data_IF_630954729692
#
_entry.id   IF_630954729692
#
_cell.length_a   1.000
_cell.length_b   1.000
_cell.length_c   1.000
_cell.angle_alpha   90.00
_cell.angle_beta   90.00
_cell.angle_gamma   90.00
#
_symmetry.space_group_name_H-M   'P 1'
#
loop_
_entity.id
_entity.type
_entity.pdbx_description
1 polymer ?
#
# COMPACT_ATOMS: atom_id res chain seq x y z
N UNK A 1 -18.74 -14.30 -14.33
CA UNK A 1 -18.49 -12.61 -15.12
C UNK A 1 -17.75 -13.16 -16.41
N UNK A 2 -18.06 -12.41 -17.54
CA UNK A 2 -16.60 -12.98 -18.58
C UNK A 2 -15.96 -11.92 -19.15
N UNK A 3 -14.26 -12.15 -19.27
CA UNK A 3 -13.67 -10.89 -19.20
C UNK A 3 -12.71 -11.48 -20.63
N UNK A 4 -12.55 -11.17 -21.20
CA UNK A 4 -11.81 -11.49 -23.04
C UNK A 4 -12.21 -12.85 -23.35
N UNK A 5 -13.65 -12.99 -23.44
CA UNK A 5 -14.37 -14.44 -23.48
C UNK A 5 -14.05 -15.46 -22.58
N UNK A 6 -13.00 -15.35 -21.51
CA UNK A 6 -12.98 -16.45 -20.30
C UNK A 6 -14.42 -16.37 -19.14
N UNK A 7 -14.52 -17.50 -18.74
CA UNK A 7 -15.55 -17.46 -17.28
C UNK A 7 -14.66 -16.92 -16.75
N UNK A 8 -14.78 -15.98 -15.67
CA UNK A 8 -14.27 -15.53 -14.59
C UNK A 8 -15.23 -15.99 -13.05
N UNK A 9 -15.15 -16.81 -12.40
CA UNK A 9 -15.46 -17.34 -11.33
C UNK A 9 -14.85 -16.42 -9.75
N UNK A 10 -15.54 -15.37 -9.68
CA UNK A 10 -15.41 -14.50 -8.96
C UNK A 10 -15.08 -14.77 -7.54
N UNK A 11 -16.21 -16.12 -6.89
CA UNK A 11 -16.77 -16.57 -6.06
C UNK A 11 -15.53 -17.55 -5.48
N UNK A 12 -15.22 -18.45 -6.36
CA UNK A 12 -13.90 -19.77 -6.53
C UNK A 12 -12.70 -18.77 -6.03
N UNK A 13 -12.36 -17.72 -7.25
CA UNK A 13 -11.54 -16.71 -7.33
C UNK A 13 -10.95 -16.11 -5.74
N UNK A 14 -12.13 -15.64 -5.08
CA UNK A 14 -11.83 -15.26 -4.21
C UNK A 14 -11.80 -16.34 -2.79
N UNK A 15 -12.43 -17.47 -2.84
CA UNK A 15 -12.58 -18.93 -2.05
C UNK A 15 -10.78 -19.30 -1.91
N UNK A 16 -10.03 -19.34 -3.45
CA UNK A 16 -9.17 -19.59 -3.55
C UNK A 16 -7.95 -18.63 -2.84
N UNK A 17 -7.83 -17.16 -3.08
CA UNK A 17 -7.26 -16.21 -2.58
C UNK A 17 -7.17 -16.54 -1.19
N UNK A 18 -8.03 -16.64 -0.31
CA UNK A 18 -8.37 -16.78 1.10
C UNK A 18 -8.02 -17.84 1.59
N UNK A 19 -7.69 -19.26 0.61
CA UNK A 19 -7.28 -20.37 1.01
C UNK A 19 -5.72 -20.41 0.98
N UNK A 20 -5.47 -20.15 0.03
CA UNK A 20 -3.79 -20.62 -0.85
C UNK A 20 -3.04 -19.16 -0.32
N UNK A 21 -3.53 -18.04 -0.35
CA UNK A 21 -2.80 -16.48 -0.55
C UNK A 21 -2.78 -15.99 0.88
N UNK A 22 -3.27 -16.69 2.26
CA UNK A 22 -4.05 -15.98 3.14
C UNK A 22 -2.37 -15.22 3.80
N UNK A 23 -1.31 -16.15 4.02
CA UNK A 23 -0.17 -15.20 4.40
C UNK A 23 0.30 -14.20 3.98
N UNK A 24 0.35 -14.06 2.36
CA UNK A 24 0.50 -13.34 1.93
C UNK A 24 -0.61 -11.84 2.15
N UNK A 25 -1.79 -12.12 1.87
CA UNK A 25 -2.58 -10.97 2.30
C UNK A 25 -2.50 -10.23 3.87
N UNK A 26 -1.77 -11.43 4.90
CA UNK A 26 -1.53 -10.62 6.27
C UNK A 26 -0.14 -9.78 6.00
N UNK A 27 0.37 -10.56 5.36
CA UNK A 27 2.00 -9.70 5.40
C UNK A 27 1.54 -7.82 4.25
N UNK A 28 0.78 -8.30 3.29
CA UNK A 28 0.60 -7.26 2.65
C UNK A 28 -0.33 -6.03 3.59
N UNK A 29 -1.45 -6.37 4.27
CA UNK A 29 -2.02 -5.99 5.02
C UNK A 29 -0.96 -4.87 6.62
N UNK A 30 -0.20 -6.24 7.05
CA UNK A 30 0.77 -5.51 8.01
C UNK A 30 1.72 -4.52 7.46
N UNK A 31 2.49 -5.17 6.10
CA UNK A 31 3.68 -4.05 5.89
C UNK A 31 2.46 -2.56 5.11
N UNK A 32 1.52 -2.58 4.74
CA UNK A 32 0.58 -1.27 4.25
C UNK A 32 0.89 -0.66 5.15
N UNK A 33 0.05 -1.03 6.45
CA UNK A 33 -0.20 -0.24 7.15
C UNK A 33 1.27 0.45 7.84
N UNK A 34 2.42 -0.22 8.02
CA UNK A 34 3.61 -0.10 8.46
C UNK A 34 4.17 1.11 7.33
N UNK A 35 3.87 1.00 6.16
CA UNK A 35 4.36 2.07 5.28
C UNK A 35 3.32 3.32 5.52
N UNK A 36 1.87 2.89 5.79
CA UNK A 36 1.28 4.24 6.11
C UNK A 36 1.16 4.94 7.78
N UNK A 37 1.74 4.22 8.68
CA UNK A 37 2.40 4.83 9.59
C UNK A 37 3.86 5.42 9.59
N UNK A 38 4.63 4.78 9.02
CA UNK A 38 6.12 5.52 8.56
C UNK A 38 5.88 7.03 7.48
N UNK A 39 4.98 7.14 6.53
CA UNK A 39 4.49 8.16 5.84
C UNK A 39 4.66 8.84 6.80
N UNK A 40 3.03 8.83 7.85
CA UNK A 40 2.75 9.72 8.14
C UNK A 40 3.87 10.43 9.59
N UNK A 41 4.71 9.82 10.35
CA UNK A 41 5.35 9.89 10.75
C UNK A 41 6.15 10.88 9.76
N UNK A 42 6.88 10.13 9.03
CA UNK A 42 7.82 11.18 7.65
C UNK A 42 7.48 12.57 7.51
N UNK A 43 5.78 12.78 7.26
CA UNK A 43 5.19 13.93 6.89
C UNK A 43 5.15 14.49 8.26
N UNK A 44 4.65 14.65 9.47
CA UNK A 44 5.02 14.77 10.38
C UNK A 44 5.82 15.41 10.98
N UNK A 45 7.27 15.34 10.53
CA UNK A 45 8.87 15.87 10.58
C UNK A 45 8.89 17.00 9.58
N UNK A 46 9.00 16.22 8.35
CA UNK A 46 9.37 17.33 7.45
C UNK A 46 8.32 17.71 6.46
N UNK A 47 7.27 17.73 6.30
CA UNK A 47 6.22 18.19 5.84
C UNK A 47 5.50 17.60 4.81
N UNK A 48 3.54 17.86 4.37
CA UNK A 48 3.47 17.12 3.35
C UNK A 48 4.30 17.08 1.95
N UNK A 49 4.72 18.29 1.77
CA UNK A 49 5.22 18.63 0.13
C UNK A 49 6.97 18.21 0.04
N UNK A 50 7.41 17.30 0.62
CA UNK A 50 8.62 16.31 0.96
C UNK A 50 7.60 14.67 0.00
N UNK A 51 6.81 14.66 0.59
CA UNK A 51 6.11 13.34 0.22
C UNK A 51 6.34 13.10 -1.06
N UNK A 52 7.34 12.12 -2.30
CA UNK A 52 7.29 11.48 -3.48
C UNK A 52 6.52 10.89 -3.87
N UNK A 53 5.54 10.58 -3.66
CA UNK A 53 4.11 10.02 -3.78
C UNK A 53 2.75 11.27 -4.32
N UNK A 54 2.55 11.28 -5.50
CA UNK A 54 1.92 12.61 -5.82
C UNK A 54 0.50 12.61 -5.37
N UNK A 55 -0.11 10.96 -5.59
CA UNK A 55 -1.49 10.75 -5.09
C UNK A 55 -1.64 10.71 -3.74
N UNK A 56 -0.25 10.38 -2.98
CA UNK A 56 -0.58 10.30 -1.25
C UNK A 56 -0.65 11.78 -0.87
N UNK A 57 0.45 12.77 -1.29
CA UNK A 57 1.02 14.35 -0.94
C UNK A 57 -0.64 14.84 -1.34
N UNK A 58 -1.67 14.67 -2.09
CA UNK A 58 -2.85 15.49 -2.69
C UNK A 58 -3.74 14.66 -1.64
N UNK A 59 -3.80 13.60 -1.42
CA UNK A 59 -4.79 13.40 -0.22
C UNK A 59 -4.26 13.45 0.71
N UNK A 60 -2.80 14.15 1.06
CA UNK A 60 -2.99 14.03 2.54
C UNK A 60 -2.58 16.11 2.86
N UNK A 61 -2.55 16.76 1.84
CA UNK A 61 -3.22 17.77 1.59
C UNK A 61 -4.52 18.52 1.79
N UNK A 62 -5.70 17.37 1.58
CA UNK A 62 -6.88 17.79 1.52
C UNK A 62 -7.51 17.10 2.69
N UNK A 63 -6.96 15.86 2.96
CA UNK A 63 -7.70 15.28 3.86
C UNK A 63 -6.97 15.07 5.03
N UNK A 64 -5.63 15.86 5.84
CA UNK A 64 -4.65 15.68 6.62
C UNK A 64 -3.44 14.34 6.62
N UNK A 65 -2.56 14.78 7.22
CA UNK A 65 -1.50 13.31 6.98
C UNK A 65 -1.23 12.49 7.65
N UNK A 66 -2.90 12.23 8.61
CA UNK A 66 -2.73 10.57 8.42
C UNK A 66 -3.84 10.13 7.84
N UNK A 67 -4.82 10.42 7.26
CA UNK A 67 -5.81 10.15 6.49
C UNK A 67 -5.32 9.77 5.34
N UNK A 68 -4.70 10.84 4.54
CA UNK A 68 -4.28 10.88 3.09
C UNK A 68 -3.77 9.23 3.66
N UNK A 69 -2.72 8.90 3.64
CA UNK A 69 -1.79 8.33 3.29
C UNK A 69 -2.37 6.86 3.84
N UNK A 70 -3.43 6.83 4.69
CA UNK A 70 -4.28 5.55 4.62
C UNK A 70 -5.21 5.39 3.19
N UNK A 71 -5.83 6.54 3.15
CA UNK A 71 -6.44 6.12 1.86
C UNK A 71 -5.73 5.88 0.62
N UNK A 72 -4.50 6.16 0.83
CA UNK A 72 -3.82 5.39 -0.92
C UNK A 72 -3.46 3.92 -0.28
N UNK A 73 -3.38 3.66 0.66
CA UNK A 73 -3.30 2.04 1.18
C UNK A 73 -4.65 1.32 0.89
N UNK A 74 -5.77 2.05 0.70
CA UNK A 74 -7.11 1.53 0.91
C UNK A 74 -7.01 1.12 -0.78
N UNK A 75 -6.68 2.28 -1.42
CA UNK A 75 -6.75 2.35 -3.14
C UNK A 75 -5.79 1.03 -3.70
N UNK A 76 -4.46 0.87 -2.85
CA UNK A 76 -3.52 -0.09 -3.19
C UNK A 76 -3.97 -1.71 -3.12
N UNK A 77 -4.59 -1.70 -1.59
CA UNK A 77 -4.99 -3.00 -1.31
C UNK A 77 -6.13 -3.53 -2.26
N UNK A 78 -7.51 -2.53 -2.23
CA UNK A 78 -8.51 -3.02 -3.09
C UNK A 78 -8.08 -3.57 -4.95
N UNK A 79 -7.19 -2.40 -5.17
CA UNK A 79 -6.10 -2.94 -6.52
C UNK A 79 -5.38 -4.11 -6.31
N UNK A 80 -5.33 -4.61 -5.27
CA UNK A 80 -4.29 -5.64 -5.75
C UNK A 80 -5.14 -7.03 -5.39
N UNK A 81 -5.95 -6.80 -4.59
CA UNK A 81 -7.26 -8.08 -4.31
C UNK A 81 -7.84 -8.20 -5.68
N UNK A 82 -8.29 -7.30 -6.12
CA UNK A 82 -8.91 -6.81 -7.64
C UNK A 82 -8.09 -7.92 -8.45
N UNK A 83 -6.94 -7.61 -8.70
CA UNK A 83 -5.94 -7.68 -9.65
C UNK A 83 -5.90 -9.70 -9.01
N UNK A 84 -5.60 -10.27 -8.09
CA UNK A 84 -5.37 -11.22 -7.72
C UNK A 84 -7.08 -12.09 -7.96
N UNK A 85 -8.31 -11.53 -7.96
CA UNK A 85 -9.16 -12.06 -8.20
C UNK A 85 -9.71 -12.16 -9.84
N UNK A 86 -9.02 -11.09 -10.59
CA UNK A 86 -9.14 -11.25 -12.15
C UNK A 86 -8.00 -12.08 -12.91
N UNK A 87 -6.83 -11.88 -12.09
CA UNK A 87 -6.02 -12.85 -12.78
C UNK A 87 -5.43 -13.84 -11.21
N UNK A 88 -6.07 -14.87 -11.28
CA UNK A 88 -5.77 -15.97 -9.81
C UNK A 88 -4.01 -16.48 -10.14
N UNK A 89 -3.90 -16.64 -11.15
CA UNK A 89 -2.84 -17.08 -11.74
C UNK A 89 -1.15 -16.26 -11.05
N UNK A 90 -1.85 -14.99 -11.40
CA UNK A 90 -0.84 -13.90 -11.29
C UNK A 90 -0.89 -13.32 -9.84
N UNK A 91 -1.81 -14.25 -9.03
CA UNK A 91 -2.01 -13.20 -7.41
C UNK A 91 -0.75 -13.38 -6.65
N UNK A 92 0.26 -14.62 -6.82
CA UNK A 92 1.33 -14.68 -5.52
C UNK A 92 2.33 -13.35 -5.69
N UNK A 93 2.14 -12.92 -7.52
CA UNK A 93 3.55 -12.02 -7.91
C UNK A 93 2.80 -10.57 -7.80
N UNK A 94 1.62 -10.21 -7.95
CA UNK A 94 0.83 -9.60 -7.37
C UNK A 94 0.87 -8.73 -5.95
N UNK A 95 0.75 -10.05 -5.24
CA UNK A 95 0.96 -9.35 -3.97
C UNK A 95 2.39 -9.25 -3.22
N UNK A 96 2.83 -10.14 -3.90
CA UNK A 96 5.08 -9.68 -3.87
C UNK A 96 5.39 -8.60 -3.67
N UNK A 97 4.63 -8.07 -5.26
CA UNK A 97 5.12 -6.77 -5.46
C UNK A 97 4.69 -5.87 -4.85
N UNK A 98 3.42 -6.09 -4.28
CA UNK A 98 2.77 -4.83 -3.37
C UNK A 98 3.71 -4.73 -2.13
N UNK A 99 3.79 -5.92 -1.57
CA UNK A 99 4.69 -6.01 -0.31
C UNK A 99 5.77 -5.35 -0.44
N UNK A 100 6.31 -5.74 -1.74
CA UNK A 100 7.85 -5.09 -1.64
C UNK A 100 7.68 -3.92 -1.59
N UNK A 101 7.22 -3.20 -2.98
CA UNK A 101 6.77 -1.77 -2.89
C UNK A 101 6.87 -1.48 -1.47
N UNK A 102 5.53 -1.93 -0.42
CA UNK A 102 5.41 -0.95 0.93
C UNK A 102 6.86 -1.35 1.53
N UNK A 103 7.46 -2.45 1.49
CA UNK A 103 8.69 -2.37 2.17
C UNK A 103 9.69 -1.25 2.07
N UNK A 104 10.05 -0.91 0.35
CA UNK A 104 10.61 -0.49 -0.18
C UNK A 104 10.51 1.35 0.31
N UNK A 105 9.14 1.96 0.41
CA UNK A 105 8.35 3.04 0.81
C UNK A 105 8.88 3.42 2.26
N UNK A 106 8.46 2.20 2.92
CA UNK A 106 9.19 2.13 4.18
C UNK A 106 10.66 2.76 5.00
N UNK A 107 11.63 1.67 3.78
CA UNK A 107 12.74 2.08 4.06
C UNK A 107 13.01 3.26 4.03
N UNK A 108 12.60 4.00 2.47
CA UNK A 108 12.77 5.35 2.08
C UNK A 108 12.10 6.10 3.10
N UNK A 109 10.96 6.12 3.92
CA UNK A 109 10.53 7.00 4.67
C UNK A 109 11.45 6.61 6.12
N UNK A 110 12.02 5.90 6.31
CA UNK A 110 13.09 5.44 7.73
C UNK A 110 14.16 6.37 7.65
N UNK A 111 14.45 6.18 6.40
CA UNK A 111 16.42 6.67 6.18
C UNK A 111 16.16 8.33 5.73
N UNK A 112 14.95 8.58 5.18
CA UNK A 112 14.77 10.01 4.89
C UNK A 112 14.60 10.65 6.32
N UNK A 113 13.80 10.56 7.11
CA UNK A 113 13.47 10.12 8.76
C UNK A 113 14.95 10.73 9.20
N UNK A 114 16.00 9.58 9.14
CA UNK A 114 16.85 9.76 9.85
C UNK A 114 17.98 10.63 9.14
N UNK A 115 17.55 10.99 8.20
CA UNK A 115 18.77 11.74 7.35
C UNK A 115 18.23 12.90 7.79
N UNK A 116 16.69 13.49 7.82
CA UNK A 116 16.23 14.63 8.06
C UNK A 116 16.41 15.40 9.41
N UNK A 117 16.72 14.20 10.73
CA UNK A 117 16.79 14.90 12.23
C UNK A 117 15.75 15.47 12.54
N UNK A 118 15.59 15.68 13.79
CA UNK A 118 14.91 16.24 14.69
C UNK A 118 15.11 17.90 14.19
N UNK A 119 14.41 18.68 13.60
CA UNK A 119 14.62 20.27 13.98
C UNK A 119 14.44 20.81 15.26
N UNK A 120 15.70 20.72 16.24
CA UNK A 120 15.21 21.00 17.11
C UNK A 120 14.94 22.54 17.38
N UNK A 121 13.73 22.89 17.19
CA UNK A 121 13.38 24.49 17.23
C UNK A 121 14.07 25.31 18.36
N UNK A 122 14.53 26.42 18.20
CA UNK A 122 15.19 27.26 19.24
C UNK A 122 14.07 27.52 20.32
#
# INVERSE_FOLDING_TARGET
MRILGEPIDLGWNAARLWRCERAYLCLLLATALLDAASTTAFMSSLGVDRELNPLVRGLSAFCGIVIGPLLGKIGQLIGAVALCLLAPRLGRFTLSVAILLNLLALVVNLHVYQLGGPVVGP
#
